data_IF_893728968705
#
_entry.id   IF_893728968705
#
_cell.length_a   1.000
_cell.length_b   1.000
_cell.length_c   1.000
_cell.angle_alpha   90.00
_cell.angle_beta   90.00
_cell.angle_gamma   90.00
#
_symmetry.space_group_name_H-M   'P 1'
#
loop_
_entity.id
_entity.type
_entity.pdbx_description
1 polymer ?
#
# COMPACT_ATOMS: atom_id res chain seq x y z
N UNK A 1 5.40 14.40 17.19
CA UNK A 1 5.49 13.12 16.61
C UNK A 1 6.21 12.35 17.56
N UNK A 2 5.62 10.88 17.70
CA UNK A 2 6.62 9.78 18.49
C UNK A 2 8.09 9.64 18.49
N UNK A 3 8.22 8.49 19.25
CA UNK A 3 9.49 7.97 18.83
C UNK A 3 9.21 6.53 17.94
N UNK A 4 10.40 6.77 17.06
CA UNK A 4 10.38 5.44 16.12
C UNK A 4 10.85 4.23 17.46
N UNK A 5 10.75 2.61 16.31
CA UNK A 5 10.10 1.41 17.38
C UNK A 5 11.42 1.28 18.04
N UNK A 6 12.66 1.70 17.88
CA UNK A 6 14.10 1.28 18.73
C UNK A 6 15.33 2.41 18.19
N UNK A 7 16.20 2.33 19.02
CA UNK A 7 17.49 3.40 18.98
C UNK A 7 17.96 2.48 17.88
N UNK A 8 18.05 1.64 17.36
CA UNK A 8 18.47 0.59 15.84
C UNK A 8 17.83 1.44 14.70
N UNK A 9 16.56 1.68 14.77
CA UNK A 9 15.61 2.04 13.72
C UNK A 9 16.18 3.45 13.62
N UNK A 10 16.11 4.41 14.56
CA UNK A 10 16.73 5.74 14.33
C UNK A 10 18.20 5.62 13.90
N UNK A 11 18.84 4.82 13.93
CA UNK A 11 20.34 4.63 13.62
C UNK A 11 20.26 4.60 12.01
N UNK A 12 18.91 3.09 11.69
CA UNK A 12 18.83 3.01 9.74
C UNK A 12 18.50 4.04 9.99
N UNK A 13 17.83 5.04 9.94
CA UNK A 13 16.62 6.08 9.24
C UNK A 13 17.84 7.21 8.99
N UNK A 14 18.56 7.44 9.67
CA UNK A 14 19.51 8.22 9.45
C UNK A 14 20.59 8.07 8.80
N UNK A 15 20.85 6.57 8.72
CA UNK A 15 21.82 6.16 7.44
C UNK A 15 21.22 6.31 6.21
N UNK A 16 19.36 5.96 6.27
CA UNK A 16 18.98 5.89 4.95
C UNK A 16 18.97 7.10 4.36
N UNK A 17 18.64 8.57 5.52
CA UNK A 17 18.41 9.74 4.83
C UNK A 17 20.61 10.05 4.33
N UNK A 18 21.27 9.62 4.76
CA UNK A 18 23.13 9.76 4.54
C UNK A 18 22.73 9.19 3.18
N UNK A 19 22.27 7.91 3.15
CA UNK A 19 22.44 7.44 1.50
C UNK A 19 21.96 8.14 0.20
N UNK A 20 20.36 8.45 0.73
CA UNK A 20 19.57 9.56 -0.45
C UNK A 20 20.11 10.20 -0.55
N UNK A 21 21.20 11.11 0.37
CA UNK A 21 21.81 12.03 -0.12
C UNK A 21 23.06 11.60 -0.85
N UNK A 22 23.35 10.51 -0.82
CA UNK A 22 24.79 10.29 -1.68
C UNK A 22 24.68 9.98 -3.18
N UNK A 23 23.05 9.13 -3.15
CA UNK A 23 22.45 9.31 -4.85
C UNK A 23 21.75 10.60 -5.24
N UNK A 24 22.11 11.36 -4.71
CA UNK A 24 21.83 13.10 -5.38
C UNK A 24 20.81 13.28 -4.67
N UNK A 25 19.71 12.94 -4.01
CA UNK A 25 18.81 14.13 -3.49
C UNK A 25 18.75 14.92 -2.28
N UNK A 26 18.51 15.68 -2.93
CA UNK A 26 18.46 17.36 -1.55
C UNK A 26 18.35 17.20 -0.75
N UNK A 27 18.75 17.39 0.90
CA UNK A 27 18.07 17.82 1.88
C UNK A 27 17.30 19.23 1.93
N UNK A 28 16.04 18.82 1.94
CA UNK A 28 14.91 20.43 2.21
C UNK A 28 14.97 20.48 4.03
N UNK A 29 15.03 19.42 4.76
CA UNK A 29 15.14 19.12 6.43
C UNK A 29 15.53 18.35 6.82
N UNK A 30 16.96 18.83 7.28
CA UNK A 30 17.86 17.10 7.91
C UNK A 30 17.10 16.57 9.13
N UNK A 31 17.14 15.42 8.88
CA UNK A 31 16.26 14.95 10.33
C UNK A 31 17.87 13.98 11.20
N UNK A 32 16.83 14.35 12.27
CA UNK A 32 18.37 14.79 13.62
C UNK A 32 17.69 13.73 15.06
N UNK A 33 18.62 12.92 15.21
CA UNK A 33 18.52 12.34 16.61
C UNK A 33 18.61 13.21 17.69
N UNK A 34 16.96 13.46 18.49
CA UNK A 34 17.15 14.65 19.07
C UNK A 34 17.66 14.00 20.34
N UNK A 35 17.67 12.89 20.92
CA UNK A 35 18.21 12.24 22.23
C UNK A 35 19.35 11.02 21.95
N UNK A 36 20.36 10.79 22.29
CA UNK A 36 21.44 9.69 22.09
C UNK A 36 20.92 8.23 22.93
N UNK A 37 21.01 7.21 21.68
CA UNK A 37 20.52 5.89 22.36
C UNK A 37 19.11 5.56 22.17
N UNK A 38 17.84 6.61 21.70
CA UNK A 38 16.64 6.81 21.76
C UNK A 38 16.37 6.55 20.23
N UNK A 39 14.67 6.03 20.06
CA UNK A 39 14.31 6.19 18.75
C UNK A 39 13.96 7.97 18.56
N UNK A 40 14.34 8.93 19.40
CA UNK A 40 13.93 10.05 18.92
C UNK A 40 14.59 10.90 18.30
N UNK A 41 13.49 10.74 16.60
CA UNK A 41 13.88 11.78 15.67
C UNK A 41 13.45 12.85 15.48
N UNK A 42 14.12 13.75 14.80
CA UNK A 42 13.41 15.42 13.82
C UNK A 42 12.86 14.77 13.04
N UNK A 43 11.46 15.43 11.90
CA UNK A 43 11.64 15.27 10.98
C UNK A 43 12.31 15.32 10.04
N UNK A 44 12.40 14.92 8.70
CA UNK A 44 13.17 15.07 7.52
C UNK A 44 12.71 15.28 6.12
N UNK A 45 13.23 16.21 5.57
CA UNK A 45 12.50 16.06 4.40
C UNK A 45 13.84 15.75 3.12
N UNK A 46 13.63 15.15 1.97
CA UNK A 46 14.49 15.10 1.04
C UNK A 46 13.72 15.21 -0.24
N UNK A 47 14.57 15.97 -1.23
CA UNK A 47 14.21 16.34 -2.82
C UNK A 47 14.86 15.25 -3.41
N UNK A 48 14.20 14.18 -4.03
CA UNK A 48 14.47 12.72 -4.81
C UNK A 48 14.18 13.18 -6.40
N UNK A 49 14.10 14.94 -6.96
CA UNK A 49 13.99 14.96 -7.79
C UNK A 49 15.07 14.98 -8.92
N UNK A 50 14.74 14.17 -10.10
CA UNK A 50 15.94 13.93 -11.05
C UNK A 50 17.46 12.60 -10.37
N UNK A 51 16.97 12.55 -9.17
CA UNK A 51 17.57 11.06 -8.32
C UNK A 51 16.84 9.86 -8.84
N UNK A 52 17.76 8.89 -9.58
CA UNK A 52 17.84 7.40 -9.17
C UNK A 52 17.72 7.09 -7.40
N UNK A 53 16.51 7.07 -6.66
CA UNK A 53 16.30 6.58 -5.36
C UNK A 53 16.08 5.09 -5.14
N UNK A 54 16.07 4.60 -4.37
CA UNK A 54 15.53 3.03 -3.79
C UNK A 54 14.19 2.91 -3.69
N UNK A 55 13.73 2.06 -4.46
CA UNK A 55 12.37 1.70 -4.11
C UNK A 55 11.89 1.13 -2.70
N UNK A 56 12.17 2.13 -1.56
CA UNK A 56 12.13 1.29 -0.07
C UNK A 56 11.19 1.74 0.97
N UNK A 57 10.35 1.38 1.54
CA UNK A 57 9.78 2.29 2.26
C UNK A 57 10.76 2.12 3.99
N UNK A 58 10.76 3.45 4.02
CA UNK A 58 11.56 4.23 5.23
C UNK A 58 10.14 4.30 6.54
N UNK A 59 10.43 3.09 7.42
CA UNK A 59 9.39 3.44 8.57
C UNK A 59 9.60 4.33 9.78
N UNK A 60 9.92 6.14 9.60
CA UNK A 60 10.07 6.48 10.12
C UNK A 60 9.39 8.16 9.92
N UNK A 61 10.00 9.13 10.62
CA UNK A 61 9.46 10.65 10.19
C UNK A 61 10.79 11.37 9.05
N UNK A 62 10.72 10.50 8.14
CA UNK A 62 11.37 10.86 6.75
C UNK A 62 10.78 10.73 5.53
N UNK A 63 10.85 11.80 4.85
CA UNK A 63 9.45 12.08 3.52
C UNK A 63 10.42 12.58 2.33
N UNK A 64 10.60 11.66 1.37
CA UNK A 64 11.02 11.85 0.14
C UNK A 64 10.10 12.98 -1.06
N UNK A 65 10.08 13.89 -1.50
CA UNK A 65 9.50 14.32 -2.19
C UNK A 65 9.58 14.34 -3.67
N UNK A 66 8.95 14.45 -4.90
CA UNK A 66 9.46 14.72 -6.06
C UNK A 66 8.70 16.07 -6.72
N UNK A 67 9.00 16.10 -7.45
CA UNK A 67 8.32 17.73 -7.88
C UNK A 67 8.35 16.90 -9.62
N UNK A 68 6.95 16.93 -10.55
CA UNK A 68 6.49 16.83 -11.34
C UNK A 68 5.64 17.97 -11.80
N UNK A 69 5.86 18.27 -13.67
CA UNK A 69 5.47 19.10 -14.13
C UNK A 69 3.77 19.07 -15.11
N UNK A 70 3.20 18.17 -15.18
CA UNK A 70 1.86 17.77 -15.24
C UNK A 70 1.70 16.58 -14.38
N UNK A 71 0.10 16.49 -14.70
CA UNK A 71 -0.22 15.29 -13.81
C UNK A 71 -0.13 14.32 -14.33
N UNK A 72 -0.28 13.84 -15.64
CA UNK A 72 0.89 12.76 -16.23
C UNK A 72 1.93 11.97 -15.22
N UNK A 73 2.76 13.09 -15.52
CA UNK A 73 4.06 12.56 -14.51
C UNK A 73 4.53 12.28 -13.23
N UNK A 74 2.66 13.17 -12.24
CA UNK A 74 2.67 12.75 -11.28
C UNK A 74 2.10 11.60 -10.95
N UNK A 75 1.13 10.80 -11.46
CA UNK A 75 0.98 9.57 -11.95
C UNK A 75 1.73 8.31 -11.99
N UNK A 76 2.24 8.49 -13.16
CA UNK A 76 3.35 7.66 -13.57
C UNK A 76 4.39 7.63 -12.61
N UNK A 77 5.12 8.77 -11.88
CA UNK A 77 5.56 8.70 -10.58
C UNK A 77 5.15 7.86 -9.64
N UNK A 78 3.55 8.26 -9.15
CA UNK A 78 2.84 7.32 -7.89
C UNK A 78 2.76 6.21 -8.62
N UNK A 79 2.85 5.78 -9.75
CA UNK A 79 2.50 4.04 -10.16
C UNK A 79 4.36 3.37 -10.31
N UNK A 80 5.01 4.22 -10.32
CA UNK A 80 6.70 3.74 -10.01
C UNK A 80 7.28 3.36 -9.11
N UNK A 81 6.64 2.07 -8.29
CA UNK A 81 6.73 1.71 -6.92
C UNK A 81 5.93 0.25 -7.14
N UNK A 82 7.22 -0.50 -6.66
CA UNK A 82 6.67 -1.84 -6.84
C UNK A 82 5.60 -1.88 -5.08
N UNK A 83 4.69 -0.93 -4.28
CA UNK A 83 4.46 -1.15 -3.63
C UNK A 83 2.89 -0.35 -3.73
N UNK A 84 1.61 -0.44 -3.15
CA UNK A 84 0.36 -0.11 -3.71
C UNK A 84 -0.41 0.07 -2.11
N UNK A 85 -0.12 0.17 -1.01
CA UNK A 85 -0.92 0.09 0.07
C UNK A 85 -2.11 1.60 0.02
N UNK A 86 -1.32 2.73 0.31
CA UNK A 86 -2.23 3.68 -0.34
C UNK A 86 -1.95 5.26 -0.95
N UNK A 87 -2.39 5.38 -1.41
CA UNK A 87 -2.18 7.17 -2.29
C UNK A 87 -3.58 7.98 -2.12
N UNK A 88 -3.06 9.37 -2.50
CA UNK A 88 -4.15 10.10 -2.79
C UNK A 88 -4.02 11.46 -3.13
N UNK A 89 -4.70 12.38 -3.19
CA UNK A 89 -4.40 14.06 -3.95
C UNK A 89 -5.13 14.77 -3.05
N UNK A 90 -3.98 16.12 -2.72
CA UNK A 90 -4.91 17.40 -2.39
C UNK A 90 -5.36 17.98 -3.36
N UNK A 91 -5.95 18.87 -3.91
CA UNK A 91 -6.43 19.40 -5.13
C UNK A 91 -7.88 19.52 -4.58
N UNK A 92 -8.62 21.15 -5.34
CA UNK A 92 -9.88 21.05 -5.89
C UNK A 92 -10.39 20.96 -6.82
N UNK A 93 -9.66 20.07 -7.69
CA UNK A 93 -9.79 19.67 -9.05
C UNK A 93 -10.54 18.05 -8.47
N UNK A 94 -11.74 18.19 -8.58
CA UNK A 94 -12.66 16.39 -8.65
C UNK A 94 -12.42 15.57 -9.87
N UNK A 95 -11.82 16.28 -11.08
CA UNK A 95 -11.55 15.76 -12.48
C UNK A 95 -10.23 14.97 -12.04
N UNK A 96 -9.35 15.59 -11.39
CA UNK A 96 -8.07 15.06 -11.11
C UNK A 96 -7.78 13.58 -10.02
N UNK A 97 -8.93 14.00 -9.36
CA UNK A 97 -9.13 13.06 -8.34
C UNK A 97 -9.30 11.52 -8.91
N UNK A 98 -10.87 11.90 -9.61
CA UNK A 98 -11.32 10.76 -10.44
C UNK A 98 -10.71 10.22 -11.28
N UNK A 99 -9.60 10.85 -11.65
CA UNK A 99 -8.68 9.91 -13.15
C UNK A 99 -7.61 9.65 -12.18
N UNK A 100 -7.28 9.71 -10.85
CA UNK A 100 -6.23 9.38 -9.85
C UNK A 100 -7.03 8.19 -9.68
N UNK A 101 -7.86 7.94 -8.91
CA UNK A 101 -8.64 6.78 -8.74
C UNK A 101 -8.69 5.47 -9.79
N UNK A 102 -9.04 6.32 -11.04
CA UNK A 102 -8.61 4.95 -12.18
C UNK A 102 -7.40 4.46 -13.02
N UNK A 103 -6.03 5.52 -12.69
CA UNK A 103 -5.42 5.08 -13.46
C UNK A 103 -3.90 4.57 -11.94
N UNK A 104 -3.93 4.88 -10.32
CA UNK A 104 -3.18 4.76 -10.03
C UNK A 104 -3.28 3.40 -8.68
N UNK A 105 -2.20 2.92 -9.05
CA UNK A 105 -2.39 1.29 -8.08
C UNK A 105 -2.10 0.47 -7.06
N UNK A 106 -3.04 1.48 -5.94
CA UNK A 106 -3.15 1.68 -5.03
C UNK A 106 -4.76 0.64 -4.05
N UNK A 107 -4.69 0.33 -2.85
CA UNK A 107 -5.74 -0.27 -2.23
C UNK A 107 -6.74 0.33 -1.64
N UNK A 108 -6.06 2.05 -1.10
CA UNK A 108 -6.76 3.19 -0.18
C UNK A 108 -6.32 4.12 -1.24
N UNK A 109 -7.48 5.32 -1.60
CA UNK A 109 -7.53 6.49 -2.51
C UNK A 109 -8.20 7.32 -1.70
N UNK A 110 -7.30 8.42 -0.97
CA UNK A 110 -8.44 9.47 -0.46
C UNK A 110 -7.76 10.39 -1.27
N UNK A 111 -8.86 11.25 -0.77
CA UNK A 111 -8.97 12.83 -1.41
C UNK A 111 -9.48 13.79 -0.27
N UNK A 112 -8.23 14.95 -0.50
CA UNK A 112 -7.96 16.38 0.74
C UNK A 112 -8.32 15.23 2.42
N UNK A 113 -7.80 13.72 2.53
CA UNK A 113 -7.62 13.14 3.88
C UNK A 113 -5.76 12.73 3.67
N UNK A 114 -5.94 12.52 4.78
CA UNK A 114 -4.92 12.12 5.49
C UNK A 114 -4.80 10.17 4.71
N UNK A 115 -3.53 9.35 4.47
CA UNK A 115 -3.66 8.60 3.49
C UNK A 115 -3.64 7.39 5.11
N UNK A 116 -3.62 7.77 6.17
CA UNK A 116 -3.46 7.28 7.57
C UNK A 116 -5.01 6.97 7.77
N UNK A 117 -5.64 5.87 8.73
CA UNK A 117 -6.36 5.23 8.72
C UNK A 117 -7.18 4.69 8.10
N UNK A 118 -7.89 3.68 8.23
CA UNK A 118 -8.77 3.00 7.62
C UNK A 118 -10.14 2.33 8.32
N UNK A 119 -11.15 2.12 7.66
CA UNK A 119 -12.65 1.70 8.00
C UNK A 119 -12.77 0.27 7.92
N UNK A 120 -13.06 -0.07 8.87
CA UNK A 120 -13.08 -1.72 9.44
C UNK A 120 -14.41 -2.15 8.14
N UNK A 121 -15.88 -0.94 7.74
CA UNK A 121 -17.00 -1.26 7.19
C UNK A 121 -16.02 -0.93 5.68
N UNK A 122 -15.00 -0.61 5.87
CA UNK A 122 -14.58 -0.79 3.80
C UNK A 122 -13.12 -2.17 3.59
N UNK A 123 -12.88 -2.22 2.41
CA UNK A 123 -11.51 -3.18 1.99
C UNK A 123 -10.82 -1.92 2.45
N UNK A 124 -9.91 -3.24 2.77
CA UNK A 124 -8.48 -2.76 3.54
C UNK A 124 -7.22 -3.72 2.96
N UNK A 125 -6.44 -3.04 2.20
CA UNK A 125 -5.28 -4.06 1.35
C UNK A 125 -4.90 -3.40 0.45
N UNK A 126 -3.38 -3.84 0.21
CA UNK A 126 -2.58 -2.89 -0.83
C UNK A 126 -2.36 -4.03 -1.97
N UNK A 127 -1.68 -3.27 -3.09
CA UNK A 127 -1.17 -4.16 -3.91
C UNK A 127 0.02 -4.21 -4.64
N UNK A 128 0.59 -5.17 -5.26
CA UNK A 128 2.18 -5.16 -5.20
C UNK A 128 2.71 -6.08 -4.01
N UNK A 129 3.45 -5.57 -4.04
CA UNK A 129 4.72 -5.74 -2.44
C UNK A 129 3.65 -5.42 -1.46
N UNK A 130 2.81 -4.82 -0.86
CA UNK A 130 1.99 -4.07 0.03
C UNK A 130 0.33 -4.79 0.23
N UNK A 131 0.37 -6.11 -0.65
CA UNK A 131 -0.44 -6.83 -0.64
C UNK A 131 -0.35 -8.41 -0.77
N UNK A 132 -1.49 -9.26 -0.40
CA UNK A 132 -1.49 -10.69 -0.69
C UNK A 132 -2.64 -11.39 -1.76
N UNK A 133 -3.38 -10.06 -2.52
CA UNK A 133 -4.45 -9.91 -3.24
C UNK A 133 -5.73 -10.50 -2.54
N UNK A 134 -6.05 -10.20 -1.30
CA UNK A 134 -6.96 -10.19 -0.48
C UNK A 134 -7.27 -9.34 0.72
N UNK A 135 -8.54 -8.15 0.09
CA UNK A 135 -8.48 -7.26 1.01
C UNK A 135 -9.03 -7.59 2.75
N UNK A 136 -8.90 -6.92 3.39
CA UNK A 136 -9.13 -7.82 4.62
C UNK A 136 -10.25 -6.63 5.06
N UNK A 137 -10.39 -6.39 6.29
CA UNK A 137 -11.49 -5.34 7.28
C UNK A 137 -13.07 -5.60 6.69
N UNK A 138 -13.56 -5.64 5.71
CA UNK A 138 -14.60 -5.78 5.56
C UNK A 138 -15.28 -7.25 4.71
N UNK A 139 -13.56 -7.73 4.03
CA UNK A 139 -14.17 -9.04 3.20
C UNK A 139 -13.27 -9.86 4.38
N UNK A 140 -13.02 -9.59 5.61
CA UNK A 140 -11.95 -10.53 6.46
C UNK A 140 -13.04 -11.78 6.51
N UNK A 141 -14.50 -11.82 7.13
CA UNK A 141 -14.95 -13.34 7.12
C UNK A 141 -14.72 -14.10 5.79
N UNK A 142 -14.82 -13.22 4.84
CA UNK A 142 -14.61 -14.30 3.47
C UNK A 142 -13.49 -14.96 3.32
N UNK A 143 -12.28 -14.55 3.20
CA UNK A 143 -11.02 -15.40 3.36
C UNK A 143 -10.64 -16.07 4.75
N UNK A 144 -11.69 -15.58 5.85
CA UNK A 144 -11.00 -16.92 7.02
C UNK A 144 -12.31 -18.07 6.80
N UNK A 145 -12.84 -18.44 5.86
CA UNK A 145 -13.85 -19.40 5.04
C UNK A 145 -13.31 -19.78 3.82
N UNK A 146 -13.59 -21.15 3.53
CA UNK A 146 -13.21 -21.62 2.21
C UNK A 146 -14.58 -21.85 1.75
N UNK A 147 -14.82 -21.58 0.35
CA UNK A 147 -16.45 -21.58 -0.14
C UNK A 147 -16.55 -22.98 -0.54
N UNK A 148 -17.61 -23.67 -0.16
CA UNK A 148 -17.97 -24.86 -0.41
C UNK A 148 -19.50 -24.99 -1.22
N UNK A 149 -19.27 -25.80 -2.30
CA UNK A 149 -20.79 -26.03 -2.79
C UNK A 149 -20.98 -27.28 -2.31
N UNK A 150 -22.52 -27.62 -2.02
CA UNK A 150 -22.99 -28.76 -1.49
C UNK A 150 -24.47 -29.13 -2.82
N UNK A 151 -24.56 -30.49 -3.27
CA UNK A 151 -25.48 -30.38 -3.74
C UNK A 151 -26.46 -31.80 -2.78
N UNK A 152 -27.26 -31.31 -1.97
CA UNK A 152 -27.78 -32.59 -1.04
C UNK A 152 -29.18 -33.20 -1.27
N UNK A 153 -29.63 -34.57 -0.92
CA UNK A 153 -30.86 -34.88 -1.17
C UNK A 153 -30.91 -35.66 0.18
N UNK A 154 -32.33 -35.71 0.60
CA UNK A 154 -32.47 -36.51 1.85
C UNK A 154 -32.64 -37.52 1.49
N UNK A 155 -32.46 -38.62 0.40
CA UNK A 155 -32.32 -39.92 0.01
C UNK A 155 -31.34 -40.38 -0.93
N UNK A 156 -30.71 -41.41 -1.20
CA UNK A 156 -29.80 -41.88 -1.98
C UNK A 156 -30.90 -42.44 -3.63
N UNK A 157 -31.12 -41.71 -4.66
CA UNK A 157 -32.24 -42.33 -5.52
C UNK A 157 -31.59 -42.93 -6.41
N UNK A 158 -31.89 -43.55 -7.79
CA UNK A 158 -31.42 -44.47 -8.56
C UNK A 158 -31.81 -43.42 -9.67
N UNK A 159 -31.06 -42.51 -10.85
CA UNK A 159 -31.23 -41.96 -12.08
C UNK A 159 -32.46 -42.66 -12.53
N UNK A 160 -33.43 -42.09 -12.95
CA UNK A 160 -34.26 -42.33 -13.70
C UNK A 160 -33.85 -42.49 -15.14
N UNK A 161 -32.42 -41.89 -15.40
CA UNK A 161 -31.45 -42.58 -17.01
C UNK A 161 -30.46 -42.15 -16.32
N UNK A 162 -29.39 -43.70 -16.61
CA UNK A 162 -28.07 -43.57 -16.57
C UNK A 162 -27.62 -43.31 -17.87
N UNK A 163 -26.40 -42.57 -17.83
CA UNK A 163 -24.85 -42.39 -18.98
C UNK A 163 -25.51 -43.67 -19.73
N UNK A 164 -25.17 -43.63 -21.04
CA UNK A 164 -24.83 -44.15 -22.04
C UNK A 164 -23.54 -45.19 -21.72
N UNK A 165 -24.43 -46.79 -22.21
CA UNK A 165 -23.06 -47.69 -21.60
C UNK A 165 -23.49 -48.26 -20.12
N UNK A 166 -23.81 -47.76 -18.99
CA UNK A 166 -24.43 -48.19 -18.01
C UNK A 166 -25.61 -48.59 -17.68
N UNK A 167 -25.92 -49.78 -17.37
CA UNK A 167 -26.80 -50.62 -16.85
C UNK A 167 -26.58 -50.94 -15.12
N UNK A 168 -27.99 -50.76 -14.35
CA UNK A 168 -27.70 -51.65 -13.62
C UNK A 168 -28.39 -53.13 -13.52
N UNK A 169 -27.81 -54.14 -13.83
CA UNK A 169 -28.44 -55.82 -14.13
C UNK A 169 -28.05 -56.54 -13.14
#
# INVERSE_FOLDING_TARGET
MGSVISPKAAEQLLAAQANLRSLGARSLLEMKQLKPNTGLLSPGIVDGTGAELPDEEYFGPLLTVYRYKSFDDALALANQTRFGLSAGLLSDDRKLFDRLVEEVRAGVVNWNRPLTGASSAAPFGGVGASGNHRPSAYYAADYCAWPMASLEAPKSEVPESLAPGLNFD
#
